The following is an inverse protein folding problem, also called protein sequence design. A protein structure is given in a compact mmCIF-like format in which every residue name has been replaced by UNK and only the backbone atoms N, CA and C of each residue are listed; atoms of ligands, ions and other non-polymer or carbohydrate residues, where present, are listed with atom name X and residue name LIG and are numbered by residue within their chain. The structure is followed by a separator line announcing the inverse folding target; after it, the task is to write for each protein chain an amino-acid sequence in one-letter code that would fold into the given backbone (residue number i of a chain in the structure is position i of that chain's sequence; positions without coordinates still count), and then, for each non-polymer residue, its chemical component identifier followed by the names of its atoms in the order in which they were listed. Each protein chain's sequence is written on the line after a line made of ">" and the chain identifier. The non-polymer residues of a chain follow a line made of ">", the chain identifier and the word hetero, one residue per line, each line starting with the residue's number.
data_IF_119689815718
#
_entry.id   IF_119689815718
#
_cell.length_a   1.000
_cell.length_b   1.000
_cell.length_c   1.000
_cell.angle_alpha   90.00
_cell.angle_beta   90.00
_cell.angle_gamma   90.00
#
_symmetry.space_group_name_H-M   'P 1'
#
loop_
_entity.id
_entity.type
_entity.pdbx_description
1 polymer ?
#
# COMPACT_ATOMS: atom_id res chain seq x y z
N UNK A 1 16.45 -0.54 -16.05
CA UNK A 1 17.76 -1.30 -16.65
C UNK A 1 18.64 -0.31 -16.96
N UNK A 2 20.32 -0.38 -16.91
CA UNK A 2 21.08 0.15 -17.00
C UNK A 2 21.59 0.70 -18.70
N UNK A 3 21.70 1.12 -19.28
CA UNK A 3 21.94 1.35 -20.81
C UNK A 3 23.12 1.91 -21.27
N UNK A 4 23.64 2.90 -20.55
CA UNK A 4 25.13 2.73 -20.01
C UNK A 4 26.13 2.03 -20.00
N UNK A 5 25.82 0.91 -18.87
CA UNK A 5 26.45 -0.10 -18.30
C UNK A 5 25.85 -1.24 -18.71
N UNK A 6 24.99 -0.84 -20.33
CA UNK A 6 24.11 -2.57 -20.40
C UNK A 6 25.03 -3.79 -20.64
N UNK A 7 26.60 -3.43 -21.57
CA UNK A 7 27.71 -4.68 -21.51
C UNK A 7 27.95 -5.59 -19.80
N UNK A 8 28.19 -4.77 -18.54
CA UNK A 8 28.21 -5.61 -17.76
C UNK A 8 26.54 -5.97 -17.30
N UNK A 9 25.67 -5.33 -17.41
CA UNK A 9 24.15 -6.19 -16.95
C UNK A 9 24.07 -7.13 -17.90
N UNK A 10 24.15 -7.24 -18.99
CA UNK A 10 23.95 -8.44 -19.88
C UNK A 10 25.23 -9.12 -19.75
N UNK A 11 26.52 -9.30 -18.73
CA UNK A 11 27.25 -10.48 -18.33
C UNK A 11 26.59 -10.90 -17.08
N UNK A 12 26.37 -10.03 -16.43
CA UNK A 12 26.20 -10.51 -15.28
C UNK A 12 24.58 -11.07 -15.13
N UNK A 13 23.73 -11.11 -16.17
CA UNK A 13 22.53 -11.48 -16.17
C UNK A 13 22.06 -12.18 -17.26
N UNK A 14 22.86 -13.11 -17.58
CA UNK A 14 22.98 -13.93 -18.96
C UNK A 14 21.55 -14.23 -19.58
N UNK A 15 20.91 -14.83 -18.37
CA UNK A 15 19.42 -15.86 -18.58
C UNK A 15 18.65 -15.03 -19.10
N UNK A 16 18.32 -14.07 -18.17
CA UNK A 16 17.34 -13.10 -17.48
C UNK A 16 17.16 -11.81 -18.04
N UNK A 17 18.53 -11.67 -18.92
CA UNK A 17 18.51 -9.73 -19.54
C UNK A 17 17.85 -9.57 -20.84
N UNK A 18 17.53 -8.59 -20.75
CA UNK A 18 16.71 -7.77 -22.09
C UNK A 18 17.21 -7.20 -23.28
N UNK A 19 16.78 -7.16 -23.95
CA UNK A 19 17.63 -6.90 -25.13
C UNK A 19 17.85 -5.71 -25.23
N UNK A 20 18.50 -4.86 -25.61
CA UNK A 20 19.02 -3.36 -25.90
C UNK A 20 18.56 -2.68 -27.78
N UNK A 21 18.14 -4.12 -28.59
CA UNK A 21 17.94 -3.48 -29.66
C UNK A 21 16.84 -4.79 -30.17
N UNK A 22 15.99 -4.27 -31.28
CA UNK A 22 15.03 -5.47 -32.07
C UNK A 22 13.40 -5.33 -31.53
N UNK A 23 12.92 -6.25 -31.05
CA UNK A 23 11.35 -6.82 -30.72
C UNK A 23 11.70 -6.70 -29.45
N UNK A 24 10.49 -6.28 -28.68
CA UNK A 24 10.50 -6.33 -27.41
C UNK A 24 11.99 -6.06 -26.47
N UNK A 25 12.64 -5.27 -27.20
CA UNK A 25 14.16 -4.43 -26.56
C UNK A 25 13.20 -3.15 -25.49
N UNK A 26 14.36 -3.17 -24.52
CA UNK A 26 14.85 -2.35 -23.48
C UNK A 26 13.99 -0.63 -24.02
N UNK A 27 13.04 0.25 -23.84
CA UNK A 27 12.15 1.39 -23.76
C UNK A 27 13.78 2.24 -23.02
N UNK A 28 14.52 3.03 -23.45
CA UNK A 28 14.79 3.94 -23.28
C UNK A 28 14.02 5.12 -22.89
N UNK A 29 14.74 5.83 -21.25
CA UNK A 29 13.79 6.90 -20.88
C UNK A 29 15.01 7.75 -20.98
N UNK A 30 16.25 7.90 -20.77
CA UNK A 30 17.46 8.67 -21.21
C UNK A 30 18.76 8.07 -21.67
N UNK A 31 19.94 8.55 -22.00
CA UNK A 31 20.90 7.43 -22.38
C UNK A 31 21.17 6.51 -21.64
N UNK A 32 21.07 6.96 -20.22
CA UNK A 32 21.61 5.86 -19.42
C UNK A 32 20.69 4.15 -18.68
N UNK A 33 19.26 5.28 -18.51
CA UNK A 33 18.94 4.33 -18.47
C UNK A 33 17.56 3.98 -18.98
N UNK A 34 16.65 2.88 -19.00
CA UNK A 34 15.56 1.91 -19.48
C UNK A 34 14.51 1.33 -19.00
N UNK A 35 13.12 0.90 -19.09
CA UNK A 35 12.81 0.02 -18.79
C UNK A 35 12.26 -0.76 -19.45
N UNK A 36 11.38 -1.66 -18.94
CA UNK A 36 11.62 -3.38 -19.39
C UNK A 36 10.03 -2.79 -20.60
N UNK A 37 9.66 -3.86 -21.70
CA UNK A 37 9.19 -3.46 -22.56
C UNK A 37 7.63 -3.19 -22.33
N UNK A 38 7.10 -4.47 -21.71
CA UNK A 38 5.62 -4.33 -21.06
C UNK A 38 5.31 -3.01 -20.44
N UNK A 39 6.67 -1.89 -20.26
CA UNK A 39 5.98 -0.60 -19.07
C UNK A 39 5.81 0.35 -20.33
N UNK A 40 5.37 0.44 -21.27
CA UNK A 40 5.92 1.53 -22.30
C UNK A 40 4.71 2.36 -22.39
N UNK A 41 3.72 2.35 -21.55
CA UNK A 41 2.77 3.32 -20.98
C UNK A 41 3.55 4.76 -19.94
N UNK A 42 4.45 3.99 -19.30
CA UNK A 42 5.23 4.83 -18.30
C UNK A 42 6.13 5.72 -19.26
N UNK A 43 6.50 5.54 -20.76
CA UNK A 43 7.00 6.15 -21.07
C UNK A 43 6.66 7.69 -21.54
N UNK A 44 4.84 7.52 -21.96
CA UNK A 44 4.48 8.47 -22.21
C UNK A 44 4.26 9.68 -20.93
N UNK A 45 4.47 8.89 -20.05
CA UNK A 45 4.08 9.33 -18.26
C UNK A 45 5.16 10.18 -18.22
N UNK A 46 6.42 9.77 -18.11
CA UNK A 46 7.56 10.54 -18.21
C UNK A 46 7.53 11.58 -19.36
N UNK A 47 7.30 11.49 -20.37
CA UNK A 47 7.48 12.94 -21.03
C UNK A 47 6.42 13.41 -21.25
N UNK A 48 5.35 13.19 -20.87
CA UNK A 48 4.24 14.14 -20.08
C UNK A 48 4.87 14.77 -18.74
N UNK A 49 5.78 14.92 -18.32
CA UNK A 49 6.49 15.09 -17.10
C UNK A 49 5.73 14.81 -15.32
N UNK A 50 4.73 13.40 -15.82
CA UNK A 50 3.80 12.87 -14.62
C UNK A 50 4.49 11.75 -14.00
N UNK A 51 5.85 11.46 -14.28
CA UNK A 51 6.48 10.43 -13.90
C UNK A 51 8.29 10.77 -13.85
N UNK A 52 8.51 10.49 -12.24
CA UNK A 52 9.70 10.57 -12.24
C UNK A 52 10.68 9.17 -11.97
N UNK A 53 11.38 8.96 -12.13
CA UNK A 53 12.26 7.91 -11.81
C UNK A 53 13.48 8.04 -11.21
N UNK A 54 13.67 7.06 -9.88
CA UNK A 54 14.64 7.37 -9.13
C UNK A 54 15.05 5.91 -8.70
N UNK A 55 16.46 6.10 -8.63
CA UNK A 55 17.30 4.73 -8.25
C UNK A 55 18.20 4.80 -7.85
N UNK A 56 19.14 3.34 -7.63
CA UNK A 56 19.77 3.65 -6.28
C UNK A 56 19.08 3.39 -4.70
N UNK A 57 17.44 3.78 -4.65
CA UNK A 57 16.84 3.79 -3.69
C UNK A 57 17.35 2.42 -2.79
N UNK A 58 17.89 2.30 -1.10
CA UNK A 58 17.92 1.42 -0.38
C UNK A 58 18.53 2.08 0.92
N UNK A 59 18.96 1.00 1.54
CA UNK A 59 19.75 1.64 3.18
C UNK A 59 21.41 1.15 3.33
N UNK A 60 21.86 1.85 4.43
CA UNK A 60 23.47 1.02 4.64
C UNK A 60 23.25 -0.67 4.89
N UNK A 61 24.39 -0.65 4.43
CA UNK A 61 24.64 -2.41 5.03
C UNK A 61 23.42 -3.69 4.99
N UNK A 62 23.09 -3.54 3.81
CA UNK A 62 21.73 -4.71 3.65
C UNK A 62 22.35 -5.96 3.74
N UNK A 63 21.76 -6.76 4.55
CA UNK A 63 21.68 -8.41 4.86
C UNK A 63 21.60 -9.31 4.18
N UNK A 64 21.20 -8.55 2.91
CA UNK A 64 20.14 -9.30 1.64
C UNK A 64 18.93 -10.12 2.39
N UNK A 65 18.47 -10.06 3.46
CA UNK A 65 17.02 -10.40 3.95
C UNK A 65 16.26 -9.65 2.82
N UNK A 66 15.06 -10.32 2.62
CA UNK A 66 14.06 -9.67 1.66
C UNK A 66 12.95 -9.31 2.65
N UNK A 67 12.91 -9.88 4.06
CA UNK A 67 11.66 -9.28 4.47
C UNK A 67 12.25 -8.46 5.42
N UNK A 68 13.89 -8.35 5.81
CA UNK A 68 14.37 -7.40 7.08
C UNK A 68 14.45 -6.07 5.86
N UNK A 69 14.57 -6.10 4.91
CA UNK A 69 14.68 -5.35 3.70
C UNK A 69 13.36 -4.68 3.55
N UNK A 70 12.29 -5.15 3.55
CA UNK A 70 10.75 -4.75 3.37
C UNK A 70 10.92 -4.11 4.73
N UNK A 71 11.15 -4.62 5.77
CA UNK A 71 11.18 -3.63 7.03
C UNK A 71 11.34 -2.54 7.17
N UNK A 72 12.66 -2.32 6.68
CA UNK A 72 13.59 -1.24 6.60
C UNK A 72 13.34 -0.32 5.73
N UNK A 73 12.27 -0.78 4.63
CA UNK A 73 12.24 -0.13 3.72
C UNK A 73 10.73 0.66 4.03
N UNK A 74 10.06 0.28 4.96
CA UNK A 74 8.21 0.24 5.30
C UNK A 74 8.53 1.40 6.17
N UNK A 75 9.43 1.02 7.46
CA UNK A 75 10.26 1.83 8.45
C UNK A 75 10.86 3.45 8.35
N UNK A 76 11.05 3.12 6.54
CA UNK A 76 11.88 4.22 6.16
C UNK A 76 12.96 4.87 7.34
N UNK A 77 13.71 3.36 7.65
CA UNK A 77 14.96 3.47 8.50
C UNK A 77 16.33 3.20 7.97
N UNK A 78 17.34 3.99 8.39
CA UNK A 78 18.59 3.71 8.00
C UNK A 78 19.48 2.23 8.16
N UNK A 79 18.62 1.44 8.57
CA UNK A 79 19.21 -0.19 9.26
C UNK A 79 20.32 -0.04 10.19
N UNK A 80 20.77 1.52 10.51
CA UNK A 80 21.23 0.96 12.01
C UNK A 80 20.85 0.07 13.18
N UNK A 81 19.82 0.38 13.37
CA UNK A 81 18.57 -0.35 14.46
C UNK A 81 17.54 -1.21 14.19
N UNK A 82 17.80 -2.35 13.71
CA UNK A 82 16.88 -2.93 13.04
C UNK A 82 16.28 -3.35 14.54
N UNK A 83 16.29 -3.44 15.30
CA UNK A 83 15.15 -3.64 16.65
C UNK A 83 14.11 -2.44 17.20
N UNK A 84 14.30 -1.60 16.87
CA UNK A 84 12.87 -0.64 16.63
C UNK A 84 12.14 -0.23 15.48
N UNK A 85 11.33 -1.37 15.01
CA UNK A 85 10.35 -1.33 13.99
C UNK A 85 9.45 -0.95 14.36
N UNK A 86 8.91 -0.21 15.50
CA UNK A 86 7.82 0.03 16.10
C UNK A 86 6.72 0.89 15.39
N UNK A 87 7.49 1.62 14.46
CA UNK A 87 6.51 2.28 13.27
C UNK A 87 7.21 2.82 12.47
N UNK A 88 5.74 3.04 11.14
CA UNK A 88 6.04 3.03 9.83
C UNK A 88 6.08 4.78 9.31
N UNK A 89 7.01 4.63 8.02
CA UNK A 89 7.04 6.17 7.31
C UNK A 89 5.89 6.80 6.76
N UNK A 90 5.06 5.89 6.70
CA UNK A 90 3.34 6.54 6.40
C UNK A 90 2.43 7.15 7.39
N UNK A 91 2.88 6.37 8.83
CA UNK A 91 2.61 6.39 9.89
C UNK A 91 2.50 8.10 10.62
N UNK A 92 4.10 7.94 10.49
CA UNK A 92 4.94 9.48 11.00
C UNK A 92 4.15 10.52 9.84
N UNK A 93 4.26 10.38 8.58
CA UNK A 93 3.55 11.05 7.77
C UNK A 93 2.06 11.37 8.13
N UNK A 94 1.77 10.51 8.20
CA UNK A 94 -0.14 10.97 8.56
C UNK A 94 -0.36 11.80 9.92
N UNK A 95 0.64 11.34 11.19
CA UNK A 95 -0.16 11.89 11.66
C UNK A 95 0.90 13.36 12.28
N UNK A 96 2.15 13.54 11.48
CA UNK A 96 2.35 14.85 11.25
C UNK A 96 1.85 15.98 10.33
N UNK A 97 1.12 15.44 9.32
CA UNK A 97 0.56 16.32 8.57
C UNK A 97 -0.83 16.27 8.45
N UNK A 98 -1.53 15.29 8.98
CA UNK A 98 -3.37 14.96 9.38
C UNK A 98 -3.46 14.79 10.98
N UNK A 99 -2.92 15.86 11.71
CA UNK A 99 -3.14 15.09 12.77
C UNK A 99 -4.67 15.19 13.62
N UNK A 100 -5.02 13.97 14.06
CA UNK A 100 -6.58 13.74 14.44
C UNK A 100 -7.32 13.47 13.48
N UNK A 101 -6.61 13.00 12.47
CA UNK A 101 -7.87 12.36 11.42
C UNK A 101 -7.46 10.68 11.11
N UNK A 102 -6.39 10.19 11.78
CA UNK A 102 -6.26 9.20 11.80
C UNK A 102 -7.24 8.11 12.99
N UNK A 103 -7.09 6.83 13.52
CA UNK A 103 -7.94 5.83 13.93
C UNK A 103 -9.12 5.63 13.56
N UNK A 104 -10.27 5.66 14.35
CA UNK A 104 -11.58 5.31 14.16
C UNK A 104 -12.49 6.45 13.38
N UNK A 105 -13.35 6.17 13.11
CA UNK A 105 -14.13 7.24 11.99
C UNK A 105 -14.98 8.15 12.98
N UNK A 106 -14.38 9.67 12.57
CA UNK A 106 -15.02 10.89 13.37
C UNK A 106 -14.76 12.01 12.12
N UNK A 107 -15.36 13.45 13.33
CA UNK A 107 -16.07 14.46 12.26
C UNK A 107 -15.11 15.29 11.57
N UNK A 108 -13.67 15.02 11.50
CA UNK A 108 -12.61 15.18 10.52
C UNK A 108 -12.42 14.33 9.43
N UNK A 109 -12.88 12.79 9.97
CA UNK A 109 -12.30 11.59 8.72
C UNK A 109 -13.32 10.68 8.81
N UNK A 110 -14.11 10.11 8.15
CA UNK A 110 -15.15 9.48 8.18
C UNK A 110 -14.76 8.45 7.37
N UNK A 111 -13.88 8.61 6.52
CA UNK A 111 -13.19 7.30 5.72
C UNK A 111 -12.01 6.98 6.39
N UNK A 112 -11.41 5.89 6.31
CA UNK A 112 -10.12 5.22 6.35
C UNK A 112 -9.31 6.32 5.86
N UNK A 113 -7.86 6.52 6.51
CA UNK A 113 -6.77 7.85 5.88
C UNK A 113 -5.99 7.34 5.14
N UNK A 114 -5.80 5.84 5.16
CA UNK A 114 -5.24 5.02 4.35
C UNK A 114 -5.52 3.65 3.83
N UNK A 115 -5.69 2.82 2.83
CA UNK A 115 -6.18 1.64 2.55
C UNK A 115 -5.45 1.09 1.88
N UNK A 116 -5.11 0.02 2.47
CA UNK A 116 -4.11 -0.98 1.23
C UNK A 116 -4.83 -2.59 0.39
N UNK A 117 -4.60 -2.72 -0.61
CA UNK A 117 -5.15 -3.71 -1.41
C UNK A 117 -3.96 -4.53 -1.61
N UNK A 118 -4.03 -5.67 -1.17
CA UNK A 118 -3.41 -7.22 -1.72
C UNK A 118 -3.25 -8.38 -0.54
N UNK A 119 -2.45 -9.49 -1.13
CA UNK A 119 -2.14 -9.99 0.24
C UNK A 119 -1.34 -10.04 1.04
N UNK A 120 -0.19 -9.43 0.72
CA UNK A 120 1.13 -8.65 1.66
C UNK A 120 0.47 -8.22 2.94
N UNK A 121 1.05 -8.15 3.91
CA UNK A 121 0.36 -7.48 5.63
C UNK A 121 1.52 -6.52 5.46
N UNK A 122 1.46 -5.67 4.68
CA UNK A 122 2.28 -4.11 4.81
C UNK A 122 2.02 -3.18 6.35
N UNK A 123 1.53 -3.88 7.66
CA UNK A 123 1.07 -3.02 9.23
C UNK A 123 2.10 -2.09 9.16
N UNK A 124 3.11 -2.50 8.79
CA UNK A 124 4.43 -1.71 9.29
C UNK A 124 4.39 -0.47 9.00
N UNK A 125 4.50 -0.34 7.36
CA UNK A 125 4.44 0.85 6.70
C UNK A 125 3.28 2.35 7.36
N UNK A 126 1.54 1.78 8.01
CA UNK A 126 1.25 2.61 8.55
C UNK A 126 0.93 2.78 10.06
N UNK A 127 2.01 1.85 11.03
CA UNK A 127 2.11 1.93 12.28
C UNK A 127 2.44 3.45 12.53
N UNK A 128 2.09 3.36 14.03
CA UNK A 128 2.72 4.90 15.06
C UNK A 128 1.91 4.23 16.00
N UNK A 129 2.91 4.89 17.07
CA UNK A 129 2.79 4.90 18.34
C UNK A 129 1.24 5.30 18.81
N UNK A 130 0.78 5.95 18.08
CA UNK A 130 -0.81 6.68 18.39
C UNK A 130 -1.25 6.40 17.50
N UNK A 131 -1.25 5.93 16.58
CA UNK A 131 -2.20 5.65 15.07
C UNK A 131 -2.06 4.54 15.01
N UNK A 132 -2.83 3.07 15.70
CA UNK A 132 -3.09 1.99 15.56
C UNK A 132 -3.87 2.06 14.15
N UNK A 133 -3.67 2.24 13.15
CA UNK A 133 -4.44 2.14 11.75
C UNK A 133 -5.15 0.81 11.70
N UNK A 134 -6.49 0.74 12.03
CA UNK A 134 -7.12 -0.21 11.26
C UNK A 134 -6.25 -0.65 9.41
N UNK A 135 -5.66 -1.23 9.31
CA UNK A 135 -5.36 -1.92 8.06
C UNK A 135 -6.96 -2.43 7.46
N UNK A 136 -7.44 -2.00 6.17
CA UNK A 136 -8.37 -2.98 5.77
C UNK A 136 -7.91 -3.31 4.48
N UNK A 137 -7.43 -4.66 4.45
CA UNK A 137 -7.10 -5.96 3.58
C UNK A 137 -8.66 -6.25 3.04
N UNK A 138 -9.11 -5.28 1.86
CA UNK A 138 -9.75 -4.84 0.95
C UNK A 138 -10.10 -5.29 -0.35
N UNK A 139 -9.09 -6.82 -0.24
CA UNK A 139 -9.30 -7.70 -1.10
C UNK A 139 -10.18 -8.56 -1.65
N UNK A 140 -11.20 -8.64 -1.07
CA UNK A 140 -12.36 -9.34 -0.67
C UNK A 140 -13.59 -8.28 -0.44
N UNK A 141 -13.88 -7.65 -1.20
CA UNK A 141 -15.27 -6.28 -1.42
C UNK A 141 -16.25 -7.57 -1.42
N UNK A 142 -16.42 -8.60 -1.71
CA UNK A 142 -17.46 -9.71 -1.68
C UNK A 142 -17.45 -10.44 -0.28
N UNK A 143 -16.03 -11.04 0.64
CA UNK A 143 -15.79 -11.55 1.15
C UNK A 143 -17.13 -11.25 2.68
N UNK A 144 -17.70 -11.85 3.26
CA UNK A 144 -18.04 -11.53 4.65
C UNK A 144 -17.68 -11.24 5.46
N UNK A 145 -17.33 -9.99 5.91
CA UNK A 145 -16.80 -9.46 7.19
C UNK A 145 -16.86 -10.62 7.86
N UNK A 146 -15.50 -11.03 9.22
CA UNK A 146 -16.01 -12.08 10.40
C UNK A 146 -17.34 -11.55 10.55
N UNK A 147 -17.82 -12.20 10.73
CA UNK A 147 -18.93 -12.99 11.55
C UNK A 147 -19.05 -12.32 12.92
N UNK A 148 -19.71 -11.78 13.79
CA UNK A 148 -20.08 -11.47 14.13
C UNK A 148 -19.49 -12.35 15.71
N UNK A 149 -19.04 -12.16 16.61
CA UNK A 149 -19.35 -12.39 17.55
C UNK A 149 -20.41 -11.98 18.40
N UNK A 150 -21.12 -12.87 18.21
CA UNK A 150 -22.59 -12.54 19.48
C UNK A 150 -22.78 -11.58 20.29
N UNK A 151 -23.20 -10.39 20.50
CA UNK A 151 -23.09 -9.47 21.75
C UNK A 151 -23.20 -9.98 23.01
N UNK A 152 -22.37 -10.85 23.11
CA UNK A 152 -22.28 -11.27 24.77
C UNK A 152 -22.12 -9.46 25.09
N UNK A 153 -23.32 -9.63 26.36
CA UNK A 153 -23.39 -8.30 27.39
C UNK A 153 -22.24 -8.81 28.75
N UNK A 154 -21.25 -8.50 28.49
CA UNK A 154 -20.27 -8.97 29.15
C UNK A 154 -20.15 -7.19 29.90
N UNK A 155 -20.35 -7.42 31.44
CA UNK A 155 -20.17 -6.19 31.99
C UNK A 155 -18.33 -5.90 31.93
N UNK A 156 -17.94 -4.46 31.47
CA UNK A 156 -16.94 -4.14 31.65
C UNK A 156 -16.12 -4.14 32.98
N UNK A 157 -14.86 -5.17 32.94
CA UNK A 157 -14.50 -5.42 34.53
C UNK A 157 -13.08 -4.23 34.22
N UNK A 158 -12.22 -4.30 35.54
CA UNK A 158 -11.17 -3.38 35.40
C UNK A 158 -10.41 -4.75 35.24
N UNK A 159 -10.47 -5.74 34.80
CA UNK A 159 -9.45 -6.49 34.83
C UNK A 159 -9.11 -6.21 33.64
N UNK A 160 -7.20 -6.73 33.28
CA UNK A 160 -6.47 -6.88 32.13
C UNK A 160 -7.33 -7.55 30.44
N UNK A 161 -8.09 -9.01 30.77
CA UNK A 161 -9.39 -9.26 30.31
C UNK A 161 -10.05 -8.19 29.69
N UNK A 162 -10.94 -7.92 30.75
CA UNK A 162 -12.15 -6.98 30.44
C UNK A 162 -11.35 -5.55 29.28
N UNK A 163 -10.59 -5.23 30.01
CA UNK A 163 -10.06 -3.63 29.20
C UNK A 163 -9.16 -4.46 27.53
N UNK A 164 -9.17 -5.92 27.45
CA UNK A 164 -8.92 -6.30 26.13
C UNK A 164 -10.42 -6.45 25.06
N UNK A 165 -11.03 -7.08 25.80
CA UNK A 165 -12.45 -6.90 25.58
C UNK A 165 -13.24 -5.54 24.87
N UNK A 166 -12.81 -4.18 25.79
CA UNK A 166 -13.46 -3.25 25.11
C UNK A 166 -12.92 -2.66 24.57
N UNK A 167 -11.17 -2.90 24.37
CA UNK A 167 -10.59 -2.93 23.16
C UNK A 167 -10.98 -3.19 22.35
N UNK A 168 -11.28 -4.91 21.21
CA UNK A 168 -11.51 -5.12 20.42
C UNK A 168 -12.82 -5.13 20.32
N UNK A 169 -14.07 -4.59 21.16
CA UNK A 169 -15.15 -4.26 20.23
C UNK A 169 -15.24 -2.97 20.33
N UNK A 170 -14.15 -1.85 20.45
CA UNK A 170 -13.86 -1.12 20.01
C UNK A 170 -13.48 -0.91 18.60
N UNK A 171 -12.25 -1.33 18.26
CA UNK A 171 -12.25 -2.00 17.01
C UNK A 171 -13.02 -2.18 15.93
N UNK A 172 -13.62 -3.56 16.71
CA UNK A 172 -15.23 -4.07 15.79
C UNK A 172 -16.06 -3.17 15.15
N UNK A 173 -16.61 -2.42 16.25
CA UNK A 173 -17.59 -1.08 15.93
C UNK A 173 -17.15 -0.08 14.74
N UNK A 174 -15.42 -0.28 14.89
CA UNK A 174 -14.84 1.01 14.04
C UNK A 174 -14.71 0.46 12.64
N UNK A 175 -14.36 -1.05 12.52
CA UNK A 175 -14.67 -2.16 11.22
C UNK A 175 -15.70 -1.55 10.40
N UNK A 176 -16.65 -1.61 11.36
CA UNK A 176 -18.29 -1.67 10.84
C UNK A 176 -18.43 -0.33 10.37
N UNK A 177 -18.00 0.62 10.63
CA UNK A 177 -18.34 1.50 10.71
C UNK A 177 -17.28 2.39 9.24
N UNK A 178 -16.27 1.58 9.09
CA UNK A 178 -15.90 2.12 7.87
C UNK A 178 -15.71 1.23 6.47
N UNK A 179 -16.55 -0.07 7.01
CA UNK A 179 -17.35 -0.26 5.58
C UNK A 179 -18.05 -0.43 5.53
N UNK A 180 -19.13 -0.08 6.01
CA UNK A 180 -20.41 0.95 5.55
C UNK A 180 -20.11 1.83 4.94
N UNK A 181 -19.10 2.47 5.11
CA UNK A 181 -18.85 3.83 4.32
C UNK A 181 -17.84 3.19 3.62
N UNK A 182 -17.14 2.13 3.47
CA UNK A 182 -16.46 2.23 1.67
C UNK A 182 -16.55 1.47 0.84
N UNK A 183 -18.14 0.82 1.27
CA UNK A 183 -18.99 0.09 -0.01
C UNK A 183 -20.29 1.12 -0.23
N UNK A 184 -20.67 2.44 0.71
CA UNK A 184 -21.11 3.42 0.23
C UNK A 184 -20.51 4.30 -1.03
N UNK A 185 -19.23 4.51 -0.62
CA UNK A 185 -18.38 4.91 -1.78
C UNK A 185 -18.21 4.18 -2.70
N UNK A 186 -17.78 2.77 -2.31
CA UNK A 186 -17.59 2.20 -3.90
C UNK A 186 -18.55 2.08 -4.77
N UNK A 187 -19.62 2.61 -4.02
CA UNK A 187 -21.12 2.09 -5.15
C UNK A 187 -21.13 3.38 -5.77
N UNK A 188 -21.46 4.39 -5.10
CA UNK A 188 -21.38 5.84 -5.40
C UNK A 188 -20.21 6.01 -6.63
N UNK A 189 -19.33 5.50 -6.74
CA UNK A 189 -18.35 5.43 -8.05
C UNK A 189 -18.22 4.13 -8.69
N UNK A 190 -19.13 3.95 -9.27
CA UNK A 190 -19.63 2.80 -10.08
C UNK A 190 -19.38 3.13 -11.91
N UNK A 191 -19.39 3.98 -11.94
CA UNK A 191 -19.81 4.99 -13.60
C UNK A 191 -18.25 4.90 -14.12
N UNK A 192 -17.15 4.09 -14.11
CA UNK A 192 -16.10 3.78 -14.67
C UNK A 192 -16.14 3.64 -16.38
N UNK A 193 -15.87 4.39 -17.38
CA UNK A 193 -16.16 3.64 -18.92
C UNK A 193 -14.12 3.03 -18.63
N UNK A 194 -13.57 3.18 -17.95
CA UNK A 194 -11.72 2.61 -18.19
C UNK A 194 -11.86 1.55 -17.80
N UNK A 195 -11.57 0.15 -19.10
CA UNK A 195 -11.23 -0.88 -19.00
C UNK A 195 -10.04 -1.33 -17.97
N UNK A 196 -10.21 -2.05 -17.07
CA UNK A 196 -8.93 -2.62 -15.83
C UNK A 196 -8.40 -4.07 -16.47
N UNK A 197 -7.50 -4.51 -16.93
CA UNK A 197 -6.62 -6.17 -16.83
C UNK A 197 -7.33 -6.64 -15.74
N UNK A 198 -7.86 -7.65 -15.96
CA UNK A 198 -8.17 -9.07 -15.38
C UNK A 198 -7.35 -9.64 -14.65
N UNK A 199 -5.95 -8.94 -14.27
CA UNK A 199 -5.56 -9.20 -13.57
C UNK A 199 -5.76 -8.76 -11.87
N UNK A 200 -5.01 -9.27 -10.90
CA UNK A 200 -5.03 -8.57 -9.33
C UNK A 200 -4.78 -7.43 -9.28
N UNK A 201 -3.69 -6.88 -10.10
CA UNK A 201 -3.41 -5.63 -9.69
C UNK A 201 -4.32 -4.78 -10.42
N UNK A 202 -4.94 -5.01 -11.63
CA UNK A 202 -6.27 -4.32 -12.35
C UNK A 202 -6.69 -4.14 -11.24
N UNK A 203 -7.56 -5.37 -11.06
CA UNK A 203 -8.85 -5.44 -10.06
C UNK A 203 -8.58 -4.51 -8.50
N UNK A 204 -7.50 -4.36 -8.66
CA UNK A 204 -6.78 -3.52 -7.67
C UNK A 204 -7.17 -2.02 -8.13
N UNK A 205 -6.30 -1.85 -8.60
CA UNK A 205 -6.10 -0.57 -8.78
C UNK A 205 -8.00 0.33 -9.51
N UNK A 206 -8.57 -0.48 -10.06
CA UNK A 206 -10.29 -0.46 -10.33
C UNK A 206 -10.68 -0.13 -8.97
N UNK A 207 -10.69 -0.84 -8.34
CA UNK A 207 -11.49 -0.35 -6.71
C UNK A 207 -10.84 1.00 -6.42
N UNK A 208 -9.56 1.38 -6.41
CA UNK A 208 -9.13 2.68 -6.17
C UNK A 208 -9.54 3.43 -6.82
N UNK A 209 -9.57 3.36 -8.19
CA UNK A 209 -10.58 4.23 -8.77
C UNK A 209 -11.98 4.34 -8.33
N UNK A 210 -12.60 3.41 -7.92
CA UNK A 210 -14.00 3.44 -7.79
C UNK A 210 -14.00 4.38 -6.63
N UNK A 211 -13.85 3.75 -5.71
CA UNK A 211 -13.48 5.01 -4.24
C UNK A 211 -13.16 6.32 -4.75
N UNK A 212 -11.79 6.54 -5.68
CA UNK A 212 -11.89 7.81 -5.52
C UNK A 212 -12.99 8.88 -6.41
N UNK A 213 -13.63 8.12 -7.41
CA UNK A 213 -14.82 8.53 -7.96
C UNK A 213 -15.96 8.50 -7.48
N UNK A 214 -16.07 7.53 -6.19
CA UNK A 214 -16.91 7.66 -4.70
C UNK A 214 -16.82 8.75 -3.98
N UNK A 215 -15.92 9.25 -4.11
CA UNK A 215 -15.94 10.64 -3.19
C UNK A 215 -15.10 10.22 -1.91
N UNK A 216 -14.46 9.43 -1.85
CA UNK A 216 -13.75 8.96 -0.65
C UNK A 216 -12.56 10.22 -0.49
N UNK A 217 -12.73 9.96 1.19
CA UNK A 217 -11.35 11.59 1.51
C UNK A 217 -10.32 10.48 1.84
N UNK A 218 -10.47 9.14 1.97
CA UNK A 218 -8.74 8.40 1.78
C UNK A 218 -7.63 9.18 1.17
N UNK A 219 -6.41 9.25 2.19
CA UNK A 219 -5.59 10.36 1.60
C UNK A 219 -4.13 8.86 0.83
N UNK A 220 -4.21 8.09 1.49
CA UNK A 220 -3.31 6.88 0.83
C UNK A 220 -3.85 5.69 0.55
N UNK A 221 -3.66 5.33 -0.59
CA UNK A 221 -3.98 3.80 -1.36
C UNK A 221 -2.53 2.71 -1.51
N UNK A 222 -2.98 2.33 -1.41
CA UNK A 222 -1.37 0.94 -1.14
C UNK A 222 -2.27 -0.39 -2.28
N UNK A 223 -1.34 -0.59 -2.87
CA UNK A 223 -1.84 -1.77 -3.94
C UNK A 223 -0.54 -2.96 -3.85
N UNK A 224 0.11 -3.83 -3.79
CA UNK A 224 0.17 -4.80 -3.88
C UNK A 224 0.58 -6.05 -4.96
N UNK A 225 1.59 -6.08 -5.22
CA UNK A 225 1.46 -7.54 -6.02
C UNK A 225 2.65 -8.52 -5.46
N UNK A 226 2.05 -10.27 -5.71
CA UNK A 226 2.81 -10.88 -5.32
C UNK A 226 3.85 -11.29 -6.32
N UNK A 227 4.92 -11.81 -6.15
CA UNK A 227 5.97 -11.99 -7.07
C UNK A 227 6.36 -13.76 -6.35
#
# INVERSE_FOLDING_TARGET
>A
IPLNEYAQYSFLRPDIKLNNTGANSIIPLNSDIGIHPSMFAFSDLLNAGKLAVINGVGYPKPNYSHFDSENMMFAGRDGNNPSNLEDGIMGRYLEKVLPGMAGSPNRLMEDPVALHFGNSNPCLIFNHTHNRNIEYNASSMQGTLFGMLAPEILLPDDSDYGRMQEYLRGVEKSMDSYYNRIISVFNAGNNSSVSYPNTNLGKQLKTVSRLIRGGSKTKIFMVTIGG
#
